data_IF_397873458912
#
_entry.id   IF_397873458912
#
_cell.length_a   1.000
_cell.length_b   1.000
_cell.length_c   1.000
_cell.angle_alpha   90.00
_cell.angle_beta   90.00
_cell.angle_gamma   90.00
#
_symmetry.space_group_name_H-M   'P 1'
#
loop_
_entity.id
_entity.type
_entity.pdbx_description
1 polymer ?
#
# COMPACT_ATOMS: atom_id res chain seq x y z
N UNK A 1 36.37 24.54 -4.02
CA UNK A 1 35.21 23.72 -2.94
C UNK A 1 34.61 22.39 -3.50
N UNK A 2 35.86 21.47 -2.69
CA UNK A 2 35.45 20.26 -3.15
C UNK A 2 34.12 19.51 -2.48
N UNK A 3 33.08 19.64 -2.99
CA UNK A 3 31.83 18.75 -2.60
C UNK A 3 31.56 17.64 -2.53
N UNK A 4 31.30 16.86 -1.57
CA UNK A 4 31.27 16.02 -1.26
C UNK A 4 30.11 15.74 -2.68
N UNK A 5 30.43 14.47 -3.34
CA UNK A 5 28.89 14.39 -4.47
C UNK A 5 27.70 14.09 -3.74
N UNK A 6 26.91 14.49 -3.81
CA UNK A 6 25.03 14.24 -3.55
C UNK A 6 25.32 12.76 -4.12
N UNK A 7 25.02 11.90 -2.88
CA UNK A 7 24.28 10.48 -2.97
C UNK A 7 22.92 10.05 -3.47
N UNK A 8 22.97 10.13 -4.32
CA UNK A 8 21.07 9.79 -4.73
C UNK A 8 21.78 7.72 -5.29
N UNK A 9 21.55 6.76 -4.38
CA UNK A 9 21.63 5.52 -4.49
C UNK A 9 20.84 4.97 -5.63
N UNK A 10 19.61 5.04 -5.83
CA UNK A 10 18.38 4.26 -6.90
C UNK A 10 18.36 5.39 -7.97
N UNK A 11 19.11 6.50 -7.89
CA UNK A 11 18.70 7.19 -9.16
C UNK A 11 17.85 8.24 -9.90
N UNK A 12 17.03 8.33 -8.55
CA UNK A 12 15.75 8.76 -9.22
C UNK A 12 15.40 10.11 -9.08
N UNK A 13 16.62 11.00 -9.20
CA UNK A 13 16.88 12.45 -8.95
C UNK A 13 16.45 13.39 -7.70
N UNK A 14 16.42 12.33 -6.39
CA UNK A 14 15.69 13.28 -4.53
C UNK A 14 17.29 12.29 -4.08
N UNK A 15 18.27 13.26 -3.95
CA UNK A 15 19.54 12.84 -2.84
C UNK A 15 19.24 11.73 -1.68
N UNK A 16 19.78 11.03 -1.19
CA UNK A 16 19.20 9.86 0.02
C UNK A 16 18.91 10.44 1.26
N UNK A 17 19.67 11.68 1.46
CA UNK A 17 18.96 12.33 2.39
C UNK A 17 18.08 13.10 2.47
N UNK A 18 17.25 13.49 1.54
CA UNK A 18 15.98 14.21 1.52
C UNK A 18 15.06 13.35 0.82
N UNK A 19 15.34 11.59 0.51
CA UNK A 19 14.74 10.76 0.38
C UNK A 19 14.10 9.58 1.11
N UNK A 20 12.94 9.67 1.24
CA UNK A 20 12.43 8.51 2.42
C UNK A 20 12.44 7.17 1.88
N UNK A 21 12.76 6.83 0.33
CA UNK A 21 13.11 5.66 0.29
C UNK A 21 14.46 5.24 -0.80
N UNK A 22 15.51 5.62 -0.21
CA UNK A 22 16.80 6.18 -1.18
C UNK A 22 17.42 4.83 -1.67
N UNK A 23 17.05 4.00 -1.99
CA UNK A 23 17.04 2.31 -2.77
C UNK A 23 16.27 1.92 -2.89
N UNK A 24 14.66 2.58 -3.25
CA UNK A 24 13.64 2.22 -4.41
C UNK A 24 13.34 3.87 -4.98
N UNK A 25 13.72 4.13 -5.88
CA UNK A 25 13.29 4.60 -7.10
C UNK A 25 12.07 4.80 -7.37
N UNK A 26 11.00 5.88 -7.66
CA UNK A 26 9.87 6.25 -7.52
C UNK A 26 9.28 7.54 -7.59
N UNK A 27 8.27 8.17 -7.94
CA UNK A 27 7.34 9.53 -8.37
C UNK A 27 6.62 9.79 -7.02
N UNK A 28 6.67 9.05 -6.21
CA UNK A 28 5.71 9.58 -5.11
C UNK A 28 7.08 10.07 -3.78
N UNK A 29 7.36 11.01 -4.11
CA UNK A 29 8.18 11.65 -3.20
C UNK A 29 9.53 10.95 -3.46
N UNK A 30 10.03 10.37 -4.01
CA UNK A 30 11.27 8.97 -3.74
C UNK A 30 10.98 8.49 -3.94
N UNK A 31 9.50 7.85 -3.75
CA UNK A 31 9.02 6.34 -3.16
C UNK A 31 8.11 5.90 -4.53
N UNK A 32 8.45 4.36 -4.69
CA UNK A 32 7.59 3.31 -5.40
C UNK A 32 5.73 4.02 -5.16
N UNK A 33 4.82 3.28 -5.92
CA UNK A 33 3.24 3.62 -5.85
C UNK A 33 3.33 3.08 -3.89
N UNK A 34 3.82 1.29 -4.60
CA UNK A 34 3.45 0.56 -3.76
C UNK A 34 4.65 -0.12 -3.01
N UNK A 35 5.20 -0.49 -1.73
CA UNK A 35 6.35 -0.63 -1.46
C UNK A 35 6.45 -1.58 0.01
N UNK A 36 7.16 -2.06 0.11
CA UNK A 36 7.52 -2.55 1.56
C UNK A 36 8.47 -1.70 2.27
N UNK A 37 7.66 -1.13 3.96
CA UNK A 37 9.23 -0.95 4.50
C UNK A 37 8.69 -1.60 6.10
N UNK A 38 9.73 -2.33 6.79
CA UNK A 38 9.83 -2.95 7.50
C UNK A 38 8.70 -3.84 8.21
N UNK A 39 7.42 -3.76 8.50
CA UNK A 39 6.17 -4.23 8.78
C UNK A 39 4.72 -4.04 8.13
N UNK A 40 4.94 -3.10 7.20
CA UNK A 40 4.06 -2.59 6.41
C UNK A 40 3.92 -2.28 4.93
N UNK A 41 3.25 -2.88 4.34
CA UNK A 41 3.37 -2.44 2.51
C UNK A 41 2.15 -1.17 2.77
N UNK A 42 3.66 -0.14 2.20
CA UNK A 42 3.30 1.53 1.91
C UNK A 42 2.37 1.78 0.61
N UNK A 43 1.06 2.49 0.69
CA UNK A 43 0.38 2.41 -0.25
C UNK A 43 0.72 4.24 -0.71
N UNK A 44 1.25 4.88 -1.26
CA UNK A 44 1.16 6.08 -1.89
C UNK A 44 0.16 6.74 -2.20
N UNK A 45 -1.32 6.24 -2.40
CA UNK A 45 -2.23 6.70 -3.02
C UNK A 45 -3.61 6.36 -2.14
N UNK A 46 -4.49 6.75 -1.98
CA UNK A 46 -5.63 6.62 -1.28
C UNK A 46 -6.92 5.39 -1.96
N UNK A 47 -7.40 4.56 -1.26
CA UNK A 47 -8.18 3.53 -1.92
C UNK A 47 -9.95 4.46 -1.27
N UNK A 48 -10.22 4.48 -2.62
CA UNK A 48 -11.49 5.13 -2.55
C UNK A 48 -12.67 3.55 -2.34
N UNK A 49 -13.59 4.26 -2.04
CA UNK A 49 -14.89 4.00 -1.24
C UNK A 49 -16.02 4.90 -2.44
N UNK A 50 -17.04 4.01 -2.79
CA UNK A 50 -18.56 4.77 -2.41
C UNK A 50 -19.08 5.45 -1.45
N UNK A 51 -19.06 6.45 -0.94
CA UNK A 51 -19.92 7.31 -0.05
C UNK A 51 -20.60 6.58 0.59
N UNK A 52 -20.47 6.39 2.08
CA UNK A 52 -21.06 5.46 3.00
C UNK A 52 -20.97 3.96 2.85
N UNK A 53 -20.33 3.37 1.87
CA UNK A 53 -20.54 2.03 1.27
C UNK A 53 -19.02 1.59 1.35
N UNK A 54 -19.23 0.13 1.18
CA UNK A 54 -17.71 -0.60 1.75
C UNK A 54 -17.43 -1.00 -0.11
N UNK A 55 -17.77 -0.50 -1.18
CA UNK A 55 -17.68 -0.54 -2.68
C UNK A 55 -16.04 -0.06 -2.72
N UNK A 56 -15.28 -0.82 -3.69
CA UNK A 56 -14.06 -0.17 -4.08
C UNK A 56 -14.42 1.01 -5.46
N UNK A 57 -13.75 1.97 -5.49
CA UNK A 57 -14.24 2.77 -7.12
C UNK A 57 -12.85 1.90 -7.70
N UNK A 58 -13.46 2.27 -8.94
CA UNK A 58 -12.26 1.95 -9.93
C UNK A 58 -10.75 2.25 -10.28
N UNK A 59 -10.80 3.87 -10.12
CA UNK A 59 -9.76 4.38 -9.59
C UNK A 59 -8.45 3.83 -8.78
N UNK A 60 -9.16 3.22 -7.56
CA UNK A 60 -8.26 1.99 -7.06
C UNK A 60 -8.22 0.61 -7.33
N UNK A 61 -8.55 0.24 -8.10
CA UNK A 61 -8.06 -1.10 -8.69
C UNK A 61 -6.86 -1.48 -8.98
N UNK A 62 -5.86 -0.44 -9.57
CA UNK A 62 -4.67 -0.35 -10.38
C UNK A 62 -3.64 -0.62 -9.28
N UNK A 63 -3.77 0.41 -7.84
CA UNK A 63 -2.97 0.32 -6.99
C UNK A 63 -3.03 -1.02 -5.81
N UNK A 64 -4.56 -1.65 -5.83
CA UNK A 64 -4.76 -2.43 -5.30
C UNK A 64 -4.14 -4.11 -6.10
N UNK A 65 -3.81 -4.00 -7.61
CA UNK A 65 -3.36 -4.88 -8.06
C UNK A 65 -1.74 -5.20 -8.05
N UNK A 66 -1.19 -3.63 -7.64
CA UNK A 66 0.33 -3.53 -7.45
C UNK A 66 0.21 -3.86 -5.72
N UNK A 67 -0.87 -3.62 -5.16
CA UNK A 67 -0.45 -4.52 -3.07
C UNK A 67 -0.60 -6.24 -3.61
N UNK A 68 -1.55 -6.17 -4.77
CA UNK A 68 -1.67 -8.24 -5.00
C UNK A 68 0.07 -8.45 -5.11
N UNK A 69 0.29 -7.93 -6.44
CA UNK A 69 2.04 -8.40 -6.74
C UNK A 69 2.81 -8.08 -5.89
N UNK A 70 2.99 -6.94 -4.92
CA UNK A 70 4.03 -7.51 -4.04
C UNK A 70 3.58 -8.38 -2.83
N UNK A 71 2.47 -8.91 -2.49
CA UNK A 71 2.04 -10.16 -1.44
C UNK A 71 2.39 -11.55 -2.29
N UNK A 72 2.24 -11.43 -3.36
CA UNK A 72 2.65 -12.75 -4.39
C UNK A 72 4.41 -12.70 -4.24
N UNK A 73 4.91 -11.51 -4.62
CA UNK A 73 6.48 -11.43 -5.00
C UNK A 73 6.98 -12.13 -3.56
N UNK A 74 6.12 -12.13 -2.05
CA UNK A 74 6.66 -12.23 -1.50
C UNK A 74 6.08 -13.38 -0.56
N UNK A 75 5.78 -14.70 -0.79
CA UNK A 75 5.65 -15.90 0.12
C UNK A 75 6.49 -15.71 1.24
N UNK A 76 7.20 -15.26 1.60
CA UNK A 76 7.35 -15.34 3.07
C UNK A 76 6.42 -14.62 4.20
N UNK A 77 6.03 -13.55 3.65
CA UNK A 77 4.84 -13.02 4.33
C UNK A 77 3.57 -13.69 4.77
N UNK A 78 3.38 -14.85 5.72
CA UNK A 78 2.60 -15.60 6.26
C UNK A 78 1.00 -15.26 6.69
N UNK A 79 1.45 -13.87 7.05
CA UNK A 79 -0.04 -12.82 7.42
C UNK A 79 -0.11 -11.24 7.28
N UNK A 80 -1.00 -11.16 6.63
CA UNK A 80 -1.06 -9.35 6.34
C UNK A 80 -2.33 -9.02 6.96
N UNK A 81 -2.65 -8.16 7.49
CA UNK A 81 -3.34 -7.85 7.91
C UNK A 81 -4.22 -6.72 7.01
N UNK A 82 -5.27 -6.23 6.53
CA UNK A 82 -5.83 -5.18 6.03
C UNK A 82 -6.51 -4.19 7.11
N UNK A 83 -5.69 -3.84 7.38
CA UNK A 83 -6.72 -2.46 8.26
C UNK A 83 -7.44 -1.26 7.78
N UNK A 84 -8.89 -1.04 7.89
CA UNK A 84 -9.77 -0.37 8.11
C UNK A 84 -10.15 0.73 9.04
N UNK A 85 -9.83 2.04 8.71
CA UNK A 85 -9.92 3.23 9.36
C UNK A 85 -10.89 4.36 9.07
N UNK A 86 -11.57 4.82 9.89
CA UNK A 86 -12.65 5.94 9.47
C UNK A 86 -12.09 7.21 10.29
N UNK A 87 -12.72 8.54 9.57
CA UNK A 87 -12.40 9.70 10.60
C UNK A 87 -13.56 9.71 11.74
N UNK A 88 -13.74 10.64 12.71
CA UNK A 88 -14.68 10.72 13.76
C UNK A 88 -16.25 11.41 13.43
N UNK A 89 -16.81 11.41 12.22
CA UNK A 89 -17.88 12.09 11.96
C UNK A 89 -19.16 11.39 12.30
N UNK A 90 -19.32 10.04 12.65
CA UNK A 90 -20.25 9.29 13.18
C UNK A 90 -20.16 8.45 13.89
N UNK A 91 -20.98 7.68 14.69
CA UNK A 91 -20.88 7.23 16.14
C UNK A 91 -19.57 5.68 15.97
N UNK A 92 -19.34 5.64 16.68
CA UNK A 92 -18.53 4.51 17.22
C UNK A 92 -18.81 3.29 16.67
N UNK A 93 -20.15 2.81 16.55
CA UNK A 93 -20.72 1.44 16.33
C UNK A 93 -20.69 1.75 14.58
N UNK A 94 -21.06 2.76 14.29
CA UNK A 94 -21.23 2.98 12.67
C UNK A 94 -19.50 2.94 12.06
N UNK A 95 -19.27 3.38 12.40
CA UNK A 95 -17.14 3.81 12.24
C UNK A 95 -16.79 2.58 11.89
N UNK A 96 -17.50 1.34 13.23
CA UNK A 96 -16.52 -0.04 13.41
C UNK A 96 -16.79 -1.01 12.21
N UNK A 97 -18.36 -0.77 12.19
CA UNK A 97 -18.49 -1.77 11.09
C UNK A 97 -18.38 -1.15 9.95
N UNK A 98 -18.56 0.33 9.34
CA UNK A 98 -18.35 0.87 7.94
C UNK A 98 -16.80 0.29 7.57
N UNK A 99 -15.77 0.29 8.33
CA UNK A 99 -14.45 0.21 8.69
C UNK A 99 -13.92 -0.94 8.48
N UNK A 100 -14.91 -2.08 9.14
CA UNK A 100 -14.44 -4.09 8.46
C UNK A 100 -15.20 -4.09 7.78
N UNK A 101 -16.61 -3.56 6.66
CA UNK A 101 -16.84 -4.00 5.30
C UNK A 101 -15.85 -3.87 4.75
N UNK A 102 -15.08 -2.21 4.35
CA UNK A 102 -14.25 -1.79 3.35
C UNK A 102 -12.92 -2.88 3.47
N UNK A 103 -12.65 -3.11 5.11
CA UNK A 103 -11.31 -3.50 5.10
C UNK A 103 -11.10 -5.32 4.42
N UNK A 104 -12.44 -5.65 4.62
CA UNK A 104 -13.39 -7.17 3.94
C UNK A 104 -13.37 -7.23 2.64
N UNK A 105 -13.87 -5.48 1.71
CA UNK A 105 -14.13 -5.81 0.69
C UNK A 105 -12.42 -5.39 -0.20
N UNK A 106 -11.51 -5.03 0.79
CA UNK A 106 -9.95 -4.94 0.03
C UNK A 106 -9.73 -6.20 0.05
N UNK A 107 -9.34 -6.91 1.10
CA UNK A 107 -9.62 -8.29 1.37
C UNK A 107 -9.64 -9.15 0.43
N UNK A 108 -11.08 -9.16 0.03
CA UNK A 108 -11.87 -9.83 -1.24
C UNK A 108 -11.52 -9.87 -2.62
N UNK A 109 -10.86 -8.51 -2.84
CA UNK A 109 -10.64 -8.00 -4.10
C UNK A 109 -9.31 -8.68 -4.45
N UNK A 110 -7.84 -8.33 -3.28
CA UNK A 110 -6.33 -9.26 -3.04
C UNK A 110 -6.99 -11.13 -3.49
N UNK A 111 -7.91 -11.20 -2.90
CA UNK A 111 -8.32 -13.11 -3.25
C UNK A 111 -8.39 -13.56 -4.80
N UNK A 112 -9.67 -12.25 -5.22
CA UNK A 112 -9.88 -12.14 -6.56
C UNK A 112 -8.61 -11.72 -7.10
N UNK A 113 -7.27 -11.46 -6.82
CA UNK A 113 -6.14 -11.26 -7.88
C UNK A 113 -5.21 -12.70 -7.51
N UNK A 114 -5.65 -13.54 -6.81
CA UNK A 114 -4.53 -15.05 -6.45
C UNK A 114 -3.89 -14.89 -5.65
N UNK A 115 -3.83 -13.83 -4.56
CA UNK A 115 -3.56 -13.81 -2.71
C UNK A 115 -4.31 -14.68 -2.27
N UNK A 116 -3.46 -16.24 -1.68
CA UNK A 116 -3.96 -16.85 -0.65
C UNK A 116 -5.04 -16.62 0.34
N UNK A 117 -5.87 -17.16 0.76
CA UNK A 117 -7.16 -16.59 1.91
C UNK A 117 -5.68 -16.92 3.11
N UNK A 118 -5.64 -18.10 3.12
CA UNK A 118 -4.50 -17.88 4.84
C UNK A 118 -3.62 -16.95 4.77
N UNK A 119 -3.47 -16.07 4.09
CA UNK A 119 -2.07 -14.78 4.23
C UNK A 119 -3.37 -13.91 4.33
N UNK A 120 -4.52 -13.38 4.43
CA UNK A 120 -4.94 -12.73 4.31
C UNK A 120 -6.30 -12.44 6.16
N UNK A 121 -5.76 -11.15 6.52
CA UNK A 121 -6.84 -10.60 7.53
C UNK A 121 -7.49 -9.50 6.97
N UNK A 122 -8.64 -9.26 7.83
CA UNK A 122 -9.06 -8.19 7.91
C UNK A 122 -9.91 -7.30 8.79
N UNK A 123 -9.34 -6.63 9.34
CA UNK A 123 -9.90 -5.87 10.70
C UNK A 123 -10.57 -4.56 10.65
N UNK A 124 -11.65 -4.18 11.04
CA UNK A 124 -11.89 -2.78 11.58
C UNK A 124 -11.37 -1.85 12.43
N UNK A 125 -10.66 -0.69 12.39
CA UNK A 125 -10.45 0.01 14.06
C UNK A 125 -11.42 1.35 13.69
N UNK A 126 -12.02 1.63 12.94
CA UNK A 126 -13.10 3.22 12.83
C UNK A 126 -12.75 3.96 12.87
N UNK A 127 -13.07 4.96 14.27
CA UNK A 127 -11.74 6.28 14.20
C UNK A 127 -11.28 5.71 15.45
N UNK A 128 -11.07 4.74 16.17
CA UNK A 128 -9.74 4.65 17.44
C UNK A 128 -8.62 4.79 17.41
N UNK A 129 -7.71 4.96 15.98
CA UNK A 129 -6.52 4.51 15.26
C UNK A 129 -5.93 5.96 14.54
N UNK A 130 -6.33 7.75 14.99
CA UNK A 130 -6.37 8.60 14.18
C UNK A 130 -4.67 8.55 13.77
N UNK A 131 -4.16 9.22 12.85
CA UNK A 131 -3.18 9.46 12.31
C UNK A 131 -2.88 11.01 12.05
N UNK A 132 -3.86 11.42 11.95
CA UNK A 132 -3.97 13.06 11.76
C UNK A 132 -4.83 13.97 12.24
N UNK A 133 -4.84 14.84 12.70
CA UNK A 133 -5.95 15.90 13.53
C UNK A 133 -7.29 15.59 12.77
N UNK A 134 -8.21 15.33 13.41
CA UNK A 134 -9.83 15.28 12.76
C UNK A 134 -10.41 16.41 13.23
N UNK A 135 -9.56 17.74 13.47
CA UNK A 135 -10.61 18.82 13.47
C UNK A 135 -10.67 19.16 12.01
N UNK A 136 -9.39 18.76 11.22
CA UNK A 136 -9.25 19.75 9.81
C UNK A 136 -9.66 18.84 8.62
N UNK A 137 -10.25 18.63 7.73
CA UNK A 137 -11.23 18.33 6.78
C UNK A 137 -10.02 17.27 6.38
N UNK A 138 -8.52 18.09 5.92
CA UNK A 138 -7.30 17.18 5.29
C UNK A 138 -6.73 15.84 6.59
N UNK A 139 -7.16 16.55 7.81
CA UNK A 139 -6.47 15.35 8.80
C UNK A 139 -7.72 14.26 8.49
N UNK A 140 -8.91 14.59 8.55
CA UNK A 140 -9.86 13.76 8.55
C UNK A 140 -9.84 12.58 7.32
N UNK A 141 -9.74 13.45 6.20
CA UNK A 141 -9.54 12.84 5.01
C UNK A 141 -8.03 11.51 4.79
N UNK A 142 -7.20 12.41 6.01
CA UNK A 142 -6.11 10.89 5.82
C UNK A 142 -6.14 9.70 6.99
N UNK A 143 -7.51 10.47 7.41
CA UNK A 143 -7.98 9.34 8.80
C UNK A 143 -8.53 8.17 7.73
N UNK A 144 -9.68 8.37 7.01
CA UNK A 144 -10.28 7.74 6.17
C UNK A 144 -9.33 6.88 5.34
N UNK A 145 -8.74 5.65 5.63
CA UNK A 145 -7.46 4.86 5.15
C UNK A 145 -7.70 3.23 5.49
N UNK A 146 -7.03 3.32 4.31
CA UNK A 146 -6.59 1.36 4.24
C UNK A 146 -5.33 1.47 4.60
N UNK A 147 -4.33 0.41 5.63
CA UNK A 147 -3.36 -0.10 5.92
C UNK A 147 -2.82 -1.54 5.78
N UNK A 148 -2.05 -1.91 5.16
CA UNK A 148 -1.56 -3.09 5.19
C UNK A 148 -0.31 -3.68 6.18
N UNK A 149 -0.29 -4.25 7.07
CA UNK A 149 0.49 -4.58 8.50
C UNK A 149 0.76 -5.76 8.31
N UNK A 150 1.90 -6.10 8.24
CA UNK A 150 2.65 -7.61 7.61
C UNK A 150 2.27 -8.34 9.49
N UNK A 151 1.87 -9.45 9.60
CA UNK A 151 2.18 -9.53 10.82
C UNK A 151 2.45 -11.06 11.13
N UNK A 152 2.95 -11.39 9.79
CA UNK A 152 3.83 -12.85 10.10
C UNK A 152 4.32 -13.19 9.21
N UNK A 153 5.95 -13.00 9.19
CA UNK A 153 7.33 -13.73 8.46
C UNK A 153 7.55 -15.11 9.03
N UNK A 154 8.22 -15.80 7.67
CA UNK A 154 8.72 -16.97 7.66
C UNK A 154 10.20 -17.02 8.32
N UNK A 155 10.15 -17.39 9.25
CA UNK A 155 11.53 -17.62 10.21
C UNK A 155 12.89 -17.41 9.35
N UNK A 156 13.69 -16.66 9.29
CA UNK A 156 15.08 -16.62 8.44
C UNK A 156 15.01 -15.08 7.50
N UNK A 157 13.46 -14.93 7.31
CA UNK A 157 13.43 -14.35 6.11
C UNK A 157 13.60 -12.52 6.46
N UNK A 158 14.17 -11.98 5.91
CA UNK A 158 13.89 -9.99 5.58
C UNK A 158 13.05 -9.29 5.55
N UNK A 159 12.43 -8.53 6.54
CA UNK A 159 11.50 -7.36 5.94
C UNK A 159 11.97 -6.32 5.16
N UNK A 160 13.43 -6.34 4.44
CA UNK A 160 14.00 -5.13 3.96
C UNK A 160 13.09 -4.59 3.00
N UNK A 161 13.47 -3.47 2.53
CA UNK A 161 12.23 -2.35 1.95
C UNK A 161 12.45 -3.14 0.19
N UNK A 162 10.98 -3.34 -0.30
CA UNK A 162 11.12 -4.07 -1.39
C UNK A 162 9.84 -3.09 -2.41
N UNK A 163 10.07 -2.93 -3.29
CA UNK A 163 8.80 -2.04 -4.11
C UNK A 163 8.31 -3.37 -5.36
N UNK A 164 7.61 -3.18 -6.06
CA UNK A 164 6.56 -4.15 -6.91
C UNK A 164 7.77 -4.17 -8.02
N UNK A 165 8.34 -4.55 -8.85
CA UNK A 165 8.79 -5.07 -10.29
C UNK A 165 7.71 -4.61 -10.75
N UNK A 166 7.36 -4.32 -11.49
CA UNK A 166 6.31 -3.68 -12.36
C UNK A 166 7.22 -4.38 -13.65
N UNK A 167 6.83 -5.58 -13.97
CA UNK A 167 7.37 -5.98 -15.15
C UNK A 167 6.61 -4.84 -16.46
N UNK A 168 7.36 -4.42 -17.59
CA UNK A 168 7.14 -3.50 -18.56
C UNK A 168 6.49 -4.28 -19.57
N UNK A 169 5.33 -4.54 -19.21
CA UNK A 169 4.55 -5.16 -20.46
C UNK A 169 4.99 -4.70 -21.96
N UNK A 170 5.46 -3.59 -21.97
CA UNK A 170 6.06 -2.95 -23.22
C UNK A 170 7.28 -3.46 -23.80
N UNK A 171 8.01 -4.46 -23.12
CA UNK A 171 9.24 -5.14 -23.89
C UNK A 171 8.54 -6.85 -24.43
N UNK A 172 7.59 -7.09 -23.95
CA UNK A 172 7.46 -8.55 -25.05
C UNK A 172 6.95 -8.29 -25.97
N UNK A 173 5.99 -7.11 -26.31
CA UNK A 173 5.22 -6.88 -27.69
C UNK A 173 6.21 -6.41 -28.55
N UNK A 174 7.72 -6.39 -28.53
CA UNK A 174 8.45 -5.94 -29.55
C UNK A 174 9.73 -6.97 -30.06
N UNK A 175 9.08 -8.26 -29.77
CA UNK A 175 10.19 -9.46 -30.07
C UNK A 175 9.58 -10.40 -31.05
N UNK A 176 7.80 -10.24 -31.54
CA UNK A 176 7.17 -11.07 -31.76
C UNK A 176 6.89 -10.19 -33.41
N UNK A 177 7.39 -9.12 -33.89
CA UNK A 177 7.09 -8.88 -35.07
C UNK A 177 8.38 -9.90 -36.00
N UNK A 178 7.08 -10.14 -36.94
CA UNK A 178 8.08 -11.64 -37.93
C UNK A 178 8.53 -10.93 -38.67
N UNK A 179 9.95 -11.29 -39.06
CA UNK A 179 11.08 -10.38 -40.52
C UNK A 179 9.95 -10.90 -41.17
#
# INVERSE_FOLDING_TARGET
NFGCPILDTDRDGIPDHLDPCPTLAGKYGGCPRVYASRNKIRVMERIYFATDQDVILPESFSVLEEVGEIVKQHPEWLEILVEGHTDVRASDAYNLDLSQRRAASVMRYLLSQGVEPSRLRAQGFGRSRPVADNKTDEGMALNRRVEFTIMKVAPGSSTAPTAVRVRDAFHEALELAPR
#
